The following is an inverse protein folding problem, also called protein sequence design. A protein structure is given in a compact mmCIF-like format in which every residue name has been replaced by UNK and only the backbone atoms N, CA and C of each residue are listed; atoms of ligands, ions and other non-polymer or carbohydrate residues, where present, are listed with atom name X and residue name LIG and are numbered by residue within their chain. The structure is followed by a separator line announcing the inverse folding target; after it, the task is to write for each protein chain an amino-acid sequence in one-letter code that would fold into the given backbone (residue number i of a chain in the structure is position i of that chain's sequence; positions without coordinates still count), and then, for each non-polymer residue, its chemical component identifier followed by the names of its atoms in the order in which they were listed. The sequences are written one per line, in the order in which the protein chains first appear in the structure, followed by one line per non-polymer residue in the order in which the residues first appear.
data_IF_667690953745
#
_entry.id   IF_667690953745
#
_cell.length_a   1.000
_cell.length_b   1.000
_cell.length_c   1.000
_cell.angle_alpha   90.00
_cell.angle_beta   90.00
_cell.angle_gamma   90.00
#
_symmetry.space_group_name_H-M   'P 1'
#
loop_
_entity.id
_entity.type
_entity.pdbx_description
1 polymer ?
#
# COMPACT_ATOMS: atom_id res chain seq x y z
N UNK A 1 18.33 16.93 15.03
CA UNK A 1 18.31 16.48 13.01
C UNK A 1 17.56 17.60 12.62
N UNK A 2 17.73 17.57 11.50
CA UNK A 2 16.71 18.13 10.76
C UNK A 2 16.26 16.66 9.80
N UNK A 3 14.89 16.81 9.43
CA UNK A 3 14.03 16.12 8.60
C UNK A 3 13.46 16.70 7.24
N UNK A 4 14.17 16.56 6.27
CA UNK A 4 13.36 17.03 4.92
C UNK A 4 12.23 16.08 4.82
N UNK A 5 10.76 16.57 4.33
CA UNK A 5 10.12 15.96 3.86
C UNK A 5 9.90 16.64 2.39
N UNK A 6 9.95 15.65 1.84
CA UNK A 6 9.66 16.41 0.24
C UNK A 6 7.92 16.56 -0.51
N UNK A 7 7.76 17.38 -0.94
CA UNK A 7 6.17 17.48 -1.60
C UNK A 7 6.15 17.99 -2.75
N UNK A 8 5.20 17.76 -3.76
CA UNK A 8 4.86 18.25 -5.20
C UNK A 8 4.97 19.58 -4.83
N UNK A 9 4.14 20.07 -3.72
CA UNK A 9 4.09 21.73 -3.58
C UNK A 9 3.60 21.73 -2.28
N UNK A 10 3.99 23.26 -2.10
CA UNK A 10 3.76 23.29 0.17
C UNK A 10 2.31 23.24 0.34
N UNK A 11 1.21 23.29 -1.04
CA UNK A 11 0.18 23.21 -0.42
C UNK A 11 -0.78 22.04 0.11
N UNK A 12 0.73 20.74 -0.47
CA UNK A 12 -0.08 19.23 0.32
C UNK A 12 0.48 19.02 2.07
N UNK A 13 0.91 19.98 2.36
CA UNK A 13 1.00 20.33 3.90
C UNK A 13 0.36 19.94 4.65
N UNK A 14 -1.51 19.46 4.20
CA UNK A 14 -2.55 19.02 5.18
C UNK A 14 -2.19 17.65 5.56
N UNK A 15 -2.20 17.89 7.00
CA UNK A 15 -1.73 16.92 7.87
C UNK A 15 -0.04 16.40 8.48
N UNK A 16 0.36 17.46 8.45
CA UNK A 16 2.03 17.75 8.76
C UNK A 16 2.20 18.19 10.16
N UNK A 17 1.42 18.96 10.37
CA UNK A 17 1.32 19.24 12.16
C UNK A 17 1.60 18.27 13.05
N UNK A 18 0.61 17.40 13.06
CA UNK A 18 1.14 16.15 13.97
C UNK A 18 2.49 15.62 14.21
N UNK A 19 3.31 15.62 12.71
CA UNK A 19 4.56 15.38 12.52
C UNK A 19 5.61 16.52 13.17
N UNK A 20 5.46 17.52 12.63
CA UNK A 20 5.99 18.25 13.80
C UNK A 20 6.00 18.56 15.13
N UNK A 21 4.53 18.65 15.56
CA UNK A 21 4.37 18.59 16.77
C UNK A 21 5.01 17.50 17.59
N UNK A 22 5.37 16.33 17.27
CA UNK A 22 5.93 14.65 17.55
C UNK A 22 7.48 15.51 17.73
N UNK A 23 8.04 15.49 16.33
CA UNK A 23 9.56 15.85 15.85
C UNK A 23 9.58 16.93 17.21
N UNK A 24 9.10 17.80 17.45
CA UNK A 24 9.64 18.97 18.07
C UNK A 24 9.83 18.09 19.74
N UNK A 25 8.38 17.58 20.03
CA UNK A 25 8.63 16.06 21.10
C UNK A 25 10.30 15.49 21.07
N UNK A 26 10.59 15.31 20.08
CA UNK A 26 11.76 14.00 19.70
C UNK A 26 12.79 14.69 19.04
N UNK A 27 12.74 15.96 19.48
CA UNK A 27 14.23 17.18 18.97
C UNK A 27 14.91 17.06 17.92
N UNK A 28 13.80 16.39 17.05
CA UNK A 28 13.59 16.43 15.29
C UNK A 28 12.82 17.34 15.00
N UNK A 29 13.91 18.73 14.18
CA UNK A 29 13.54 19.90 13.41
C UNK A 29 12.72 19.41 11.77
N UNK A 30 11.36 19.32 11.85
CA UNK A 30 10.60 19.37 10.04
C UNK A 30 10.81 20.75 9.47
N UNK A 31 11.01 20.39 8.12
CA UNK A 31 11.46 21.14 6.82
C UNK A 31 11.18 20.15 6.04
N UNK A 32 9.86 21.03 4.92
CA UNK A 32 9.12 21.02 4.63
C UNK A 32 9.19 21.63 3.35
N UNK A 33 9.80 20.55 2.41
CA UNK A 33 10.44 20.97 0.90
C UNK A 33 9.91 20.98 -0.20
N UNK A 34 9.14 21.51 -1.53
CA UNK A 34 8.76 21.19 -2.54
C UNK A 34 9.83 20.87 -3.23
N UNK A 35 10.06 19.74 -4.30
CA UNK A 35 10.83 19.17 -4.99
C UNK A 35 11.66 20.31 -5.66
N UNK A 36 10.71 21.11 -6.38
CA UNK A 36 11.13 21.67 -7.53
C UNK A 36 12.23 23.38 -6.55
N UNK A 37 12.11 23.33 -5.95
CA UNK A 37 12.98 24.46 -4.93
C UNK A 37 13.95 23.93 -4.29
N UNK A 38 14.66 22.95 -4.71
CA UNK A 38 15.58 21.98 -4.28
C UNK A 38 17.43 22.39 -5.60
N UNK A 39 17.94 23.38 -5.35
CA UNK A 39 19.09 23.65 -5.85
C UNK A 39 20.74 23.07 -5.55
N UNK A 40 20.55 22.02 -6.50
CA UNK A 40 21.38 20.95 -5.99
C UNK A 40 23.19 21.66 -6.96
N UNK A 41 23.17 22.71 -7.33
CA UNK A 41 24.28 23.40 -7.89
C UNK A 41 24.90 24.06 -6.37
N UNK A 42 23.85 25.06 -6.16
CA UNK A 42 24.18 25.88 -4.44
C UNK A 42 24.04 24.79 -3.41
N UNK A 43 23.67 23.48 -3.44
CA UNK A 43 23.69 22.42 -2.39
C UNK A 43 22.80 23.85 -0.72
N UNK A 44 21.53 24.09 -1.69
CA UNK A 44 20.45 24.67 -0.72
C UNK A 44 19.18 24.36 -1.32
N UNK A 45 18.22 24.75 -0.09
CA UNK A 45 16.90 24.45 -0.61
C UNK A 45 16.00 25.67 -0.12
N UNK A 46 14.91 25.71 -0.86
CA UNK A 46 14.02 26.59 -0.09
C UNK A 46 13.08 25.85 0.61
N UNK A 47 12.35 25.74 1.68
CA UNK A 47 11.86 25.22 2.34
C UNK A 47 10.81 25.77 3.33
N UNK A 48 10.11 25.21 4.32
CA UNK A 48 8.86 25.45 5.05
C UNK A 48 9.13 24.81 6.33
N UNK A 49 9.21 25.93 7.52
CA UNK A 49 9.10 25.34 8.89
C UNK A 49 8.05 25.91 9.19
N UNK A 50 7.42 25.21 10.69
CA UNK A 50 6.34 25.74 11.21
C UNK A 50 6.94 26.27 12.74
N UNK A 51 6.76 27.49 13.14
CA UNK A 51 6.67 28.00 14.38
C UNK A 51 5.49 28.92 14.90
N UNK A 52 5.46 29.92 14.75
CA UNK A 52 4.08 30.50 14.93
C UNK A 52 2.94 30.89 13.72
N UNK A 53 3.16 30.10 12.75
CA UNK A 53 2.77 29.80 11.37
C UNK A 53 4.00 29.55 10.57
N UNK A 54 3.44 29.34 9.01
CA UNK A 54 4.66 28.90 8.56
C UNK A 54 5.66 29.90 7.71
N UNK A 55 6.75 29.55 8.21
CA UNK A 55 7.85 30.29 8.09
C UNK A 55 8.49 30.14 6.54
N UNK A 56 8.88 30.80 5.69
CA UNK A 56 9.99 30.40 4.36
C UNK A 56 11.26 30.70 4.61
N UNK A 57 12.09 29.48 4.48
CA UNK A 57 13.56 30.14 5.01
C UNK A 57 14.09 29.34 3.78
N UNK A 58 15.87 29.71 3.83
CA UNK A 58 16.66 28.59 1.98
C UNK A 58 17.69 28.11 3.71
N UNK A 59 17.92 26.56 3.44
CA UNK A 59 18.84 26.37 4.23
C UNK A 59 19.30 25.01 3.20
N UNK A 60 20.52 24.65 3.92
CA UNK A 60 21.21 23.75 3.06
C UNK A 60 20.30 22.28 3.27
N UNK A 61 20.25 21.48 2.27
CA UNK A 61 19.43 19.75 1.92
C UNK A 61 19.94 19.41 3.03
N UNK A 62 18.79 18.37 3.74
CA UNK A 62 19.13 18.13 5.02
C UNK A 62 19.51 16.50 4.68
N UNK A 63 20.31 15.38 5.56
CA UNK A 63 20.88 14.28 4.90
C UNK A 63 19.63 13.24 5.48
N UNK A 64 18.79 13.57 5.77
CA UNK A 64 17.70 12.27 5.66
C UNK A 64 16.66 13.18 5.11
N UNK A 65 15.99 12.64 4.17
CA UNK A 65 14.34 13.14 3.12
C UNK A 65 13.49 12.07 3.22
N UNK A 66 12.58 12.51 4.02
CA UNK A 66 11.10 11.33 3.75
C UNK A 66 10.62 12.23 2.53
N UNK A 67 10.34 11.22 1.31
CA UNK A 67 9.63 11.48 0.14
C UNK A 67 8.28 11.13 0.17
N UNK A 68 7.55 12.66 0.53
CA UNK A 68 6.00 12.62 0.15
C UNK A 68 5.81 13.40 -0.95
N UNK A 69 6.15 13.29 -1.98
CA UNK A 69 5.60 13.50 -3.42
C UNK A 69 4.22 12.64 -3.56
N UNK A 70 3.02 13.06 -3.12
CA UNK A 70 1.40 12.34 -3.70
C UNK A 70 1.13 11.98 -5.26
N UNK A 71 1.72 12.95 -5.59
CA UNK A 71 1.53 13.12 -7.41
C UNK A 71 2.11 11.96 -7.94
N UNK A 72 2.34 10.93 -8.18
CA UNK A 72 2.79 9.92 -9.14
C UNK A 72 3.19 10.41 -10.23
N UNK A 73 2.55 11.40 -10.79
CA UNK A 73 2.81 12.02 -12.40
C UNK A 73 4.09 13.45 -12.11
N UNK A 74 4.40 13.90 -10.91
CA UNK A 74 5.37 14.80 -10.80
C UNK A 74 6.46 13.95 -10.06
N UNK A 75 6.54 12.48 -9.37
CA UNK A 75 7.55 12.14 -8.91
C UNK A 75 8.03 11.48 -10.30
N UNK A 76 7.23 10.96 -11.50
CA UNK A 76 7.90 10.18 -12.14
C UNK A 76 8.29 11.13 -13.51
N UNK A 77 8.76 12.49 -12.94
CA UNK A 77 8.94 13.40 -13.96
C UNK A 77 11.09 12.96 -14.27
N UNK A 78 11.38 13.21 -15.47
CA UNK A 78 13.18 12.77 -15.56
C UNK A 78 13.72 13.81 -14.35
N UNK A 79 13.18 15.25 -14.76
CA UNK A 79 13.88 15.76 -13.62
C UNK A 79 14.00 15.51 -12.23
N UNK A 80 13.07 15.25 -11.81
CA UNK A 80 12.87 14.94 -10.27
C UNK A 80 13.49 13.69 -10.02
N UNK A 81 13.61 12.43 -11.28
CA UNK A 81 14.20 11.42 -10.58
C UNK A 81 15.67 11.60 -10.72
N UNK A 82 16.10 12.27 -11.52
CA UNK A 82 17.67 12.97 -11.72
C UNK A 82 18.00 13.41 -10.24
N UNK A 83 17.48 14.28 -9.66
CA UNK A 83 17.26 14.63 -8.77
C UNK A 83 17.37 13.27 -7.47
N UNK A 84 16.90 12.65 -7.75
CA UNK A 84 16.16 11.36 -6.67
C UNK A 84 18.39 11.09 -6.90
N UNK A 85 18.52 10.75 -7.68
CA UNK A 85 20.07 10.12 -8.43
C UNK A 85 20.73 10.95 -7.77
N UNK A 86 20.79 12.50 -7.69
CA UNK A 86 21.49 13.20 -7.30
C UNK A 86 21.90 13.74 -6.13
N UNK A 87 20.79 13.60 -5.12
CA UNK A 87 20.64 13.53 -3.80
C UNK A 87 21.75 12.37 -3.08
N UNK A 88 21.31 11.15 -4.07
CA UNK A 88 21.51 9.76 -3.29
C UNK A 88 23.43 9.80 -3.14
N UNK A 89 23.71 10.07 -4.52
CA UNK A 89 25.22 10.61 -4.97
C UNK A 89 25.81 11.23 -3.69
N UNK A 90 25.21 12.11 -3.53
CA UNK A 90 25.94 13.07 -2.55
C UNK A 90 25.07 12.81 -1.07
N UNK A 91 25.18 11.27 -0.81
CA UNK A 91 25.12 10.62 0.95
C UNK A 91 23.86 11.38 1.63
N UNK A 92 22.90 11.62 0.84
CA UNK A 92 21.52 12.10 0.94
C UNK A 92 20.72 10.85 1.11
N UNK A 93 20.32 10.31 2.12
CA UNK A 93 19.33 9.52 2.50
C UNK A 93 17.61 9.64 2.36
N UNK A 94 17.52 9.26 0.85
CA UNK A 94 16.33 9.60 0.69
C UNK A 94 15.47 8.10 0.37
N UNK A 95 14.52 7.98 1.49
CA UNK A 95 13.37 6.54 1.26
C UNK A 95 12.16 6.41 1.18
N UNK A 96 11.48 5.45 0.14
CA UNK A 96 10.27 5.99 -0.44
C UNK A 96 10.49 6.46 -1.62
N UNK A 97 11.11 5.50 -2.44
CA UNK A 97 11.71 6.70 -3.46
C UNK A 97 10.60 6.44 -4.75
N UNK A 98 9.85 5.90 -4.76
CA UNK A 98 8.75 5.35 -5.86
C UNK A 98 7.76 5.14 -4.76
N UNK A 99 6.87 4.64 -5.83
CA UNK A 99 5.31 3.64 -5.77
C UNK A 99 5.77 2.36 -6.36
N UNK A 100 4.83 1.40 -5.74
CA UNK A 100 5.15 -0.10 -6.22
C UNK A 100 4.30 0.01 -7.22
N UNK A 101 4.86 -0.85 -8.39
CA UNK A 101 4.05 -1.40 -9.05
C UNK A 101 3.13 -2.55 -8.77
N UNK A 102 1.81 -2.79 -9.34
CA UNK A 102 1.03 -4.19 -8.93
C UNK A 102 1.46 -5.22 -9.45
N UNK A 103 1.83 -5.15 -10.73
CA UNK A 103 2.60 -6.26 -11.32
C UNK A 103 3.98 -6.75 -10.83
N UNK A 104 4.46 -5.83 -10.36
CA UNK A 104 5.85 -6.12 -10.37
C UNK A 104 5.47 -6.61 -8.65
N UNK A 105 4.85 -6.16 -7.86
CA UNK A 105 4.92 -6.27 -6.59
C UNK A 105 4.46 -8.07 -6.57
N UNK A 106 3.26 -8.30 -7.23
CA UNK A 106 3.31 -9.94 -7.76
C UNK A 106 4.41 -10.53 -7.63
N UNK A 107 4.82 -10.36 -8.77
CA UNK A 107 6.09 -10.68 -9.43
C UNK A 107 7.27 -11.23 -8.26
N UNK A 108 7.39 -10.20 -7.38
CA UNK A 108 8.42 -10.20 -6.42
C UNK A 108 7.88 -11.33 -5.60
N UNK A 109 6.61 -11.12 -4.83
CA UNK A 109 5.53 -12.18 -3.65
C UNK A 109 5.61 -13.51 -4.62
N UNK A 110 5.41 -13.48 -5.15
CA UNK A 110 5.55 -15.16 -6.30
C UNK A 110 6.80 -15.67 -6.69
N UNK A 111 7.73 -14.97 -6.36
CA UNK A 111 9.25 -15.40 -7.35
C UNK A 111 9.71 -16.07 -5.60
N UNK A 112 9.41 -15.22 -4.24
CA UNK A 112 9.69 -15.86 -2.89
C UNK A 112 9.14 -16.94 -2.27
N UNK A 113 9.43 -17.89 -2.17
CA UNK A 113 9.16 -19.35 -1.07
C UNK A 113 8.07 -19.22 -0.79
N UNK A 114 9.33 -18.13 0.63
CA UNK A 114 8.01 -17.45 1.93
C UNK A 114 7.03 -16.72 1.76
N UNK A 115 6.89 -16.38 0.89
CA UNK A 115 5.52 -15.86 0.69
C UNK A 115 4.62 -15.79 -0.80
N UNK A 116 4.96 -16.90 -1.68
CA UNK A 116 4.30 -17.48 -2.72
C UNK A 116 2.52 -17.59 -2.40
N UNK A 117 2.55 -18.35 -1.14
CA UNK A 117 1.44 -18.97 -0.77
C UNK A 117 0.51 -17.69 -0.12
N UNK A 118 0.76 -17.10 0.19
CA UNK A 118 0.10 -16.03 0.43
C UNK A 118 -0.79 -14.83 -0.90
N UNK A 119 -0.58 -15.34 -1.98
CA UNK A 119 -0.74 -14.71 -3.25
C UNK A 119 -2.05 -15.70 -3.68
N UNK A 120 -2.95 -15.02 -4.02
CA UNK A 120 -4.34 -15.49 -4.75
C UNK A 120 -4.05 -16.32 -5.94
N UNK A 121 -4.59 -17.47 -6.25
CA UNK A 121 -3.71 -17.92 -7.52
C UNK A 121 -4.27 -17.01 -9.54
N UNK A 122 -3.31 -16.87 -9.97
CA UNK A 122 -3.70 -15.85 -11.10
C UNK A 122 -3.15 -16.16 -12.21
N UNK A 123 -4.26 -16.14 -13.42
CA UNK A 123 -3.19 -16.44 -14.70
C UNK A 123 -4.29 -15.69 -15.79
N UNK A 124 -3.46 -15.58 -17.09
CA UNK A 124 -3.74 -15.05 -17.86
C UNK A 124 -5.36 -15.45 -18.18
N UNK A 125 -6.48 -14.56 -18.54
CA UNK A 125 -7.74 -14.59 -19.66
C UNK A 125 -7.02 -14.96 -21.39
N UNK A 126 -6.67 -16.03 -21.65
CA UNK A 126 -6.47 -16.79 -22.76
C UNK A 126 -7.48 -17.04 -23.82
N UNK A 127 -8.66 -17.78 -22.97
CA UNK A 127 -9.82 -18.03 -23.71
C UNK A 127 -11.17 -18.50 -22.83
N UNK A 128 -12.31 -18.82 -22.99
CA UNK A 128 -12.93 -19.32 -22.36
C UNK A 128 -12.87 -20.54 -21.14
N UNK A 129 -11.99 -21.32 -22.33
CA UNK A 129 -11.88 -22.63 -21.12
C UNK A 129 -10.97 -22.08 -19.68
N UNK A 130 -9.84 -20.83 -19.86
CA UNK A 130 -9.83 -20.06 -18.49
C UNK A 130 -10.61 -19.74 -17.61
N UNK A 131 -11.06 -19.13 -18.00
CA UNK A 131 -12.26 -18.90 -17.01
C UNK A 131 -13.43 -20.02 -16.16
N UNK A 132 -13.58 -21.10 -17.26
CA UNK A 132 -14.16 -22.24 -16.35
C UNK A 132 -13.58 -23.09 -15.45
N UNK A 133 -12.32 -22.87 -16.04
CA UNK A 133 -11.21 -24.18 -15.30
C UNK A 133 -11.16 -23.04 -13.52
N UNK A 134 -10.90 -21.75 -13.81
CA UNK A 134 -10.70 -21.20 -12.43
C UNK A 134 -12.29 -21.09 -11.60
N UNK A 135 -13.26 -21.04 -12.70
CA UNK A 135 -14.36 -21.26 -11.67
C UNK A 135 -14.90 -22.67 -11.43
N UNK A 136 -14.34 -23.93 -11.79
CA UNK A 136 -15.06 -24.95 -11.14
C UNK A 136 -13.32 -25.38 -10.04
N UNK A 137 -12.65 -24.63 -9.92
CA UNK A 137 -11.44 -24.85 -9.24
C UNK A 137 -12.04 -24.18 -7.68
N UNK A 138 -12.41 -22.85 -7.75
CA UNK A 138 -12.44 -21.71 -6.75
C UNK A 138 -14.02 -21.38 -6.72
N UNK A 139 -14.94 -21.61 -7.61
CA UNK A 139 -16.23 -21.40 -7.31
C UNK A 139 -16.67 -19.70 -7.58
N UNK A 140 -15.65 -18.82 -7.13
CA UNK A 140 -15.81 -17.24 -8.14
C UNK A 140 -14.12 -16.88 -7.72
N UNK A 141 -14.55 -15.75 -8.74
CA UNK A 141 -13.16 -15.73 -9.66
C UNK A 141 -13.44 -14.00 -9.88
N UNK A 142 -12.07 -13.14 -9.91
CA UNK A 142 -12.04 -11.76 -10.16
C UNK A 142 -11.65 -11.55 -11.50
N UNK A 143 -12.17 -11.53 -12.51
CA UNK A 143 -11.65 -10.71 -13.55
C UNK A 143 -10.58 -8.96 -13.66
N UNK A 144 -9.49 -9.30 -13.76
CA UNK A 144 -9.37 -7.40 -13.55
C UNK A 144 -8.03 -7.60 -14.83
N UNK A 145 -8.43 -6.14 -15.48
CA UNK A 145 -7.56 -5.51 -16.40
C UNK A 145 -6.10 -5.42 -15.61
N UNK A 146 -5.53 -5.60 -16.91
CA UNK A 146 -3.73 -6.02 -16.40
C UNK A 146 -3.15 -4.16 -15.95
N UNK A 147 -4.18 -3.31 -16.96
CA UNK A 147 -3.51 -1.57 -16.62
C UNK A 147 -4.83 -1.01 -16.08
N UNK A 148 -5.51 -1.56 -15.05
CA UNK A 148 -6.38 -1.29 -14.34
C UNK A 148 -5.80 -0.81 -12.83
N UNK A 149 -6.56 0.37 -11.99
CA UNK A 149 -6.23 1.11 -11.13
C UNK A 149 -7.09 1.76 -10.26
N UNK A 150 -7.36 1.59 -8.98
CA UNK A 150 -8.05 1.52 -7.31
C UNK A 150 -9.52 0.94 -8.14
N UNK A 151 -9.33 -0.31 -8.41
CA UNK A 151 -9.93 -1.19 -8.37
C UNK A 151 -11.02 -0.67 -9.77
N UNK A 152 -11.24 -0.18 -10.81
CA UNK A 152 -11.60 0.38 -11.73
C UNK A 152 -11.75 -0.90 -13.21
N UNK A 153 -13.33 -1.19 -13.01
CA UNK A 153 -12.85 -2.03 -14.11
C UNK A 153 -13.09 -3.90 -13.72
N UNK A 154 -13.01 -4.44 -12.48
CA UNK A 154 -12.72 -5.44 -12.02
C UNK A 154 -14.49 -5.92 -12.12
N UNK A 155 -14.11 -7.06 -12.56
CA UNK A 155 -16.00 -8.39 -12.47
C UNK A 155 -15.36 -9.30 -11.40
N UNK A 156 -16.56 -9.48 -10.52
CA UNK A 156 -16.68 -10.58 -9.84
C UNK A 156 -17.41 -11.48 -10.66
N UNK A 157 -16.98 -13.09 -10.78
CA UNK A 157 -17.76 -13.80 -11.52
C UNK A 157 -17.92 -15.13 -10.95
N UNK A 158 -19.05 -15.72 -10.66
CA UNK A 158 -19.77 -16.45 -9.84
C UNK A 158 -20.74 -17.18 -10.43
N UNK A 159 -20.17 -18.60 -10.30
CA UNK A 159 -20.91 -19.67 -11.36
C UNK A 159 -22.44 -19.84 -10.79
N UNK A 160 -23.53 -19.65 -12.08
CA UNK A 160 -24.72 -20.17 -11.80
C UNK A 160 -25.79 -20.84 -12.45
N UNK A 161 -25.74 -22.13 -12.09
CA UNK A 161 -26.17 -23.59 -13.03
C UNK A 161 -25.58 -23.38 -14.47
N UNK A 162 -26.58 -22.89 -15.29
CA UNK A 162 -26.36 -22.95 -17.06
C UNK A 162 -25.79 -21.89 -16.97
N UNK A 163 -25.09 -20.76 -16.01
CA UNK A 163 -25.00 -19.05 -16.31
C UNK A 163 -23.96 -18.81 -15.94
N UNK A 164 -23.31 -17.67 -15.32
CA UNK A 164 -22.54 -17.02 -15.10
C UNK A 164 -23.30 -15.63 -14.60
N UNK A 165 -22.90 -15.14 -13.15
CA UNK A 165 -23.02 -14.33 -12.09
C UNK A 165 -22.10 -13.27 -12.51
N UNK A 166 -22.36 -12.22 -12.78
CA UNK A 166 -21.16 -11.08 -13.46
C UNK A 166 -21.56 -10.12 -12.97
N UNK A 167 -21.16 -9.40 -11.11
CA UNK A 167 -20.94 -8.40 -10.67
C UNK A 167 -19.64 -7.01 -11.32
N UNK A 168 -20.76 -6.35 -11.06
CA UNK A 168 -19.36 -4.97 -11.28
C UNK A 168 -20.10 -4.07 -10.67
N UNK A 169 -18.87 -3.36 -9.65
CA UNK A 169 -19.03 -2.09 -9.02
C UNK A 169 -18.79 -0.54 -9.51
N UNK A 170 -19.47 0.24 -9.85
CA UNK A 170 -19.62 1.52 -10.17
C UNK A 170 -20.53 2.41 -9.18
N UNK A 171 -19.33 3.61 -8.23
CA UNK A 171 -19.89 4.57 -7.55
C UNK A 171 -20.58 3.96 -6.15
N UNK A 172 -19.81 2.52 -5.95
CA UNK A 172 -20.35 2.11 -4.32
C UNK A 172 -21.64 1.76 -5.00
N UNK A 173 -22.20 1.44 -5.59
CA UNK A 173 -23.37 0.27 -6.52
C UNK A 173 -22.67 -0.85 -7.48
N UNK A 174 -23.52 -1.75 -6.77
CA UNK A 174 -23.43 -3.06 -7.75
C UNK A 174 -24.07 -3.24 -9.32
N UNK A 175 -24.27 -3.35 -9.88
CA UNK A 175 -24.67 -3.89 -10.88
C UNK A 175 -24.13 -5.80 -11.14
N UNK A 176 -25.62 -6.38 -11.19
CA UNK A 176 -25.57 -7.80 -11.26
C UNK A 176 -26.18 -8.13 -12.55
N UNK A 177 -25.61 -8.96 -13.31
CA UNK A 177 -25.97 -8.83 -14.75
C UNK A 177 -25.65 -11.03 -14.85
N UNK A 178 -26.24 -11.78 -15.43
CA UNK A 178 -26.25 -12.98 -15.69
C UNK A 178 -25.96 -13.23 -17.30
N UNK A 179 -25.10 -13.94 -17.42
CA UNK A 179 -24.23 -14.11 -18.49
C UNK A 179 -23.88 -15.53 -18.95
N UNK A 180 -23.99 -15.95 -20.33
CA UNK A 180 -23.04 -17.18 -20.98
C UNK A 180 -21.39 -16.53 -20.98
N UNK A 181 -21.41 -17.94 -20.97
CA UNK A 181 -19.66 -17.64 -20.53
C UNK A 181 -19.09 -17.01 -21.68
N UNK A 182 -19.27 -17.82 -22.94
CA UNK A 182 -19.06 -17.31 -24.18
C UNK A 182 -19.12 -15.89 -24.68
N UNK A 183 -19.96 -15.42 -24.29
CA UNK A 183 -20.87 -14.38 -24.35
C UNK A 183 -19.72 -12.83 -23.26
N UNK A 184 -19.20 -13.66 -22.40
CA UNK A 184 -18.66 -12.68 -21.14
C UNK A 184 -17.21 -12.95 -21.94
N UNK A 185 -16.64 -13.79 -22.44
CA UNK A 185 -15.65 -14.22 -23.19
C UNK A 185 -15.27 -12.75 -24.33
N UNK A 186 -16.26 -13.02 -25.02
CA UNK A 186 -16.53 -11.70 -26.05
C UNK A 186 -16.54 -10.19 -25.72
N UNK A 187 -17.18 -9.83 -24.64
CA UNK A 187 -17.08 -9.07 -23.97
C UNK A 187 -16.24 -8.21 -23.83
N UNK A 188 -15.47 -9.06 -23.01
CA UNK A 188 -14.11 -8.99 -22.48
C UNK A 188 -13.00 -8.61 -23.64
N UNK A 189 -13.15 -9.29 -24.73
CA UNK A 189 -11.89 -9.71 -25.83
C UNK A 189 -12.58 -8.05 -26.63
N UNK A 190 -13.43 -8.00 -26.75
CA UNK A 190 -13.98 -6.72 -27.51
C UNK A 190 -13.87 -5.34 -26.84
N UNK A 191 -13.63 -5.49 -25.67
CA UNK A 191 -13.81 -4.59 -24.43
C UNK A 191 -12.95 -3.03 -25.22
N UNK A 192 -13.12 -2.30 -25.26
CA UNK A 192 -13.06 -0.89 -26.15
C UNK A 192 -11.63 -0.36 -25.57
N UNK A 193 -11.56 -0.29 -24.10
CA UNK A 193 -10.49 0.48 -23.39
C UNK A 193 -9.11 -0.59 -22.72
N UNK A 194 -9.34 -1.81 -22.65
CA UNK A 194 -8.81 -3.02 -22.39
C UNK A 194 -8.51 -4.05 -22.93
N UNK A 195 -7.12 -4.42 -23.22
CA UNK A 195 -6.95 -5.72 -24.60
C UNK A 195 -6.09 -6.81 -23.70
N UNK A 196 -5.44 -6.67 -22.52
CA UNK A 196 -5.56 -7.88 -21.64
C UNK A 196 -6.21 -7.85 -20.22
N UNK A 197 -6.41 -9.17 -19.55
CA UNK A 197 -7.32 -9.57 -18.60
C UNK A 197 -6.66 -10.41 -17.61
N UNK A 198 -6.17 -10.60 -16.36
CA UNK A 198 -6.08 -11.74 -15.42
C UNK A 198 -7.11 -12.21 -15.06
N UNK A 199 -7.30 -13.45 -14.70
CA UNK A 199 -8.02 -14.15 -13.88
C UNK A 199 -7.39 -14.53 -12.61
N UNK A 200 -8.23 -14.27 -11.30
CA UNK A 200 -7.80 -14.27 -9.66
C UNK A 200 -8.77 -15.41 -8.86
N UNK A 201 -8.32 -15.81 -8.50
CA UNK A 201 -9.06 -16.50 -7.49
C UNK A 201 -9.67 -15.68 -6.63
N UNK A 202 -10.88 -15.97 -6.40
CA UNK A 202 -12.27 -15.11 -5.47
C UNK A 202 -11.68 -15.90 -4.19
N UNK A 203 -11.16 -15.04 -3.61
CA UNK A 203 -10.56 -15.13 -1.76
C UNK A 203 -12.54 -14.82 -0.99
N UNK A 204 -13.12 -16.12 0.01
CA UNK A 204 -13.81 -15.84 0.69
C UNK A 204 -13.26 -15.17 1.91
N UNK A 205 -13.31 -14.01 1.71
CA UNK A 205 -13.08 -13.24 3.44
C UNK A 205 -13.65 -14.06 4.54
N UNK A 206 -13.44 -13.34 5.62
CA UNK A 206 -13.87 -13.44 6.88
C UNK A 206 -14.67 -12.79 6.78
N UNK A 207 -15.98 -12.27 7.23
CA UNK A 207 -17.17 -11.61 7.65
C UNK A 207 -17.95 -11.02 9.31
N UNK A 208 -17.81 -10.12 9.41
CA UNK A 208 -18.66 -9.41 10.36
C UNK A 208 -20.17 -8.73 9.71
N UNK A 209 -21.30 -9.86 10.66
CA UNK A 209 -22.57 -9.40 10.03
C UNK A 209 -22.77 -9.28 8.68
N UNK A 210 -22.19 -10.66 8.13
CA UNK A 210 -21.98 -10.88 6.36
C UNK A 210 -21.24 -9.61 5.65
N UNK A 211 -20.45 -8.64 6.24
CA UNK A 211 -19.78 -7.72 5.70
C UNK A 211 -18.37 -8.41 5.70
N UNK A 212 -17.20 -8.81 4.42
CA UNK A 212 -16.03 -8.71 4.22
C UNK A 212 -15.16 -7.89 4.73
N UNK A 213 -14.07 -8.23 5.58
CA UNK A 213 -13.48 -7.79 5.41
C UNK A 213 -11.84 -7.76 5.38
N UNK A 214 -11.26 -6.79 5.50
CA UNK A 214 -9.48 -6.85 4.99
C UNK A 214 -8.80 -6.01 6.31
N UNK A 215 -8.05 -6.65 6.54
CA UNK A 215 -6.23 -6.02 7.43
C UNK A 215 -5.77 -4.84 6.74
N UNK A 216 -5.39 -3.24 7.12
CA UNK A 216 -4.59 -2.83 7.00
C UNK A 216 -3.37 -2.77 7.83
N UNK A 217 -2.14 -3.15 7.25
CA UNK A 217 -0.99 -3.44 8.14
C UNK A 217 -0.14 -2.51 7.86
N UNK A 218 0.84 -1.64 8.88
CA UNK A 218 1.40 -0.94 8.39
C UNK A 218 2.89 -1.25 9.55
N UNK A 219 3.93 -1.15 8.09
CA UNK A 219 5.10 -2.27 8.86
C UNK A 219 5.91 -0.89 8.14
N UNK A 220 6.80 -0.72 9.37
CA UNK A 220 7.79 0.28 9.61
C UNK A 220 9.19 0.13 9.89
N UNK A 221 10.22 0.89 9.40
CA UNK A 221 11.58 0.53 10.15
C UNK A 221 11.26 1.07 11.21
N UNK A 222 11.73 0.11 12.35
CA UNK A 222 12.10 0.99 13.91
C UNK A 222 13.95 1.77 14.00
N UNK A 223 13.89 2.10 15.25
CA UNK A 223 15.43 2.82 15.51
C UNK A 223 16.39 1.98 15.56
N UNK A 224 15.91 0.56 15.11
CA UNK A 224 17.20 -0.01 14.61
C UNK A 224 17.46 -0.33 13.29
N UNK A 225 16.46 0.59 12.22
CA UNK A 225 16.50 0.20 10.88
C UNK A 225 15.69 -1.26 10.39
N UNK A 226 15.07 -1.75 11.49
CA UNK A 226 14.69 -3.15 11.00
C UNK A 226 13.04 -3.15 11.27
N UNK A 227 12.55 -3.90 9.80
CA UNK A 227 11.32 -3.98 9.83
C UNK A 227 10.29 -4.56 10.97
N UNK A 228 8.82 -3.99 11.32
CA UNK A 228 8.29 -4.25 12.48
C UNK A 228 6.89 -3.80 12.16
N UNK A 229 6.07 -3.92 13.04
CA UNK A 229 4.55 -3.57 13.08
C UNK A 229 4.10 -2.64 13.91
N UNK A 230 4.14 -1.85 13.16
CA UNK A 230 3.60 -0.30 14.08
C UNK A 230 1.82 -0.14 14.33
N UNK A 231 1.36 -0.93 13.26
CA UNK A 231 -0.52 -0.63 12.93
C UNK A 231 -0.94 -1.83 12.60
N UNK A 232 -2.00 -2.23 12.75
CA UNK A 232 -2.69 -3.38 12.49
C UNK A 232 -4.20 -2.71 12.39
N UNK A 233 -5.04 -2.15 11.11
CA UNK A 233 -6.79 -1.73 11.73
C UNK A 233 -7.74 -2.68 10.68
N UNK A 234 -8.32 -2.98 10.83
CA UNK A 234 -9.53 -4.09 10.17
C UNK A 234 -10.39 -2.69 9.73
N UNK A 235 -11.02 -3.22 8.47
CA UNK A 235 -11.70 -2.29 7.35
C UNK A 235 -12.56 -3.20 6.69
N UNK A 236 -13.87 -2.74 7.38
CA UNK A 236 -15.09 -3.94 6.95
C UNK A 236 -15.94 -3.21 5.75
N UNK A 237 -16.10 -3.87 4.78
CA UNK A 237 -16.54 -3.43 3.66
C UNK A 237 -18.31 -2.88 4.11
N UNK A 238 -18.68 -1.62 3.25
CA UNK A 238 -20.04 -1.37 3.19
C UNK A 238 -21.04 -2.37 2.90
N UNK A 239 -21.88 -2.04 3.33
CA UNK A 239 -23.40 -3.25 3.22
C UNK A 239 -23.97 -3.70 1.60
N UNK A 240 -22.89 -4.69 1.27
CA UNK A 240 -23.75 -5.04 0.03
C UNK A 240 -22.14 -4.52 -1.33
N UNK A 241 -21.04 -4.73 -0.71
CA UNK A 241 -19.79 -4.03 -1.35
C UNK A 241 -19.01 -4.93 -1.32
N UNK A 242 -18.50 -5.17 -2.89
CA UNK A 242 -17.48 -6.34 -3.11
C UNK A 242 -16.12 -5.80 -3.06
N UNK A 243 -15.48 -4.36 -2.32
CA UNK A 243 -14.20 -4.07 -2.28
C UNK A 243 -14.36 -3.35 -1.15
N UNK A 244 -13.25 -3.51 -0.10
CA UNK A 244 -13.20 -2.79 1.50
C UNK A 244 -12.62 -1.88 1.50
N UNK A 245 -12.28 -0.82 -0.16
CA UNK A 245 -11.49 0.01 0.20
C UNK A 245 -12.13 1.51 0.55
N UNK A 246 -11.70 2.17 2.11
CA UNK A 246 -12.12 3.05 3.17
C UNK A 246 -13.04 4.40 2.27
N UNK A 247 -12.41 4.83 1.01
CA UNK A 247 -13.43 5.92 0.36
C UNK A 247 -14.38 5.67 -0.09
N UNK A 248 -14.75 4.40 -0.02
CA UNK A 248 -16.50 3.50 -0.64
C UNK A 248 -17.16 3.71 0.80
N UNK A 249 -16.99 3.86 2.32
CA UNK A 249 -17.47 4.33 3.39
C UNK A 249 -17.51 3.12 3.97
N UNK A 250 -16.33 2.45 4.00
CA UNK A 250 -15.92 0.93 5.43
C UNK A 250 -15.57 1.71 6.72
N UNK A 251 -16.27 0.99 7.92
CA UNK A 251 -16.01 1.03 9.47
C UNK A 251 -14.47 0.69 9.24
N UNK A 252 -13.60 0.82 10.41
CA UNK A 252 -12.96 1.12 10.89
C UNK A 252 -12.80 0.01 12.44
N UNK A 253 -11.54 -1.18 12.52
CA UNK A 253 -12.46 -1.69 13.92
C UNK A 253 -11.10 -2.00 14.21
N UNK A 254 -11.44 -2.42 15.73
CA UNK A 254 -9.82 -2.72 16.22
C UNK A 254 -10.07 -4.21 15.35
N UNK A 255 -8.89 -4.55 15.28
CA UNK A 255 -8.38 -5.89 14.23
C UNK A 255 -8.63 -7.09 15.25
N UNK A 256 -8.20 -6.93 16.71
CA UNK A 256 -8.57 -8.59 17.66
C UNK A 256 -10.21 -8.39 18.05
N UNK A 257 -10.73 -7.29 18.01
CA UNK A 257 -12.34 -7.58 17.91
C UNK A 257 -13.22 -7.90 17.32
N UNK A 258 -12.92 -7.82 15.51
CA UNK A 258 -12.77 -8.01 14.20
C UNK A 258 -12.52 -9.54 14.24
N UNK A 259 -11.56 -9.81 14.20
CA UNK A 259 -11.27 -11.28 14.45
C UNK A 259 -11.56 -12.33 15.19
N UNK A 260 -11.60 -11.45 16.42
CA UNK A 260 -12.88 -12.61 17.55
C UNK A 260 -14.09 -12.96 17.09
N UNK A 261 -15.22 -11.38 17.09
CA UNK A 261 -16.28 -11.77 16.13
C UNK A 261 -16.16 -12.89 15.34
N UNK A 262 -15.13 -13.52 14.68
CA UNK A 262 -15.38 -13.99 13.07
C UNK A 262 -14.70 -15.76 13.90
N UNK A 263 -13.85 -15.57 14.68
CA UNK A 263 -12.81 -16.81 14.79
C UNK A 263 -12.85 -17.51 16.48
N UNK A 264 -13.35 -16.59 17.16
CA UNK A 264 -13.14 -16.23 18.64
C UNK A 264 -11.91 -16.67 19.16
N UNK A 265 -11.76 -17.68 20.38
CA UNK A 265 -10.62 -18.06 20.09
C UNK A 265 -9.07 -18.04 19.33
N UNK A 266 -9.68 -18.43 18.06
CA UNK A 266 -8.74 -18.68 17.22
C UNK A 266 -7.54 -16.93 17.23
N UNK A 267 -8.38 -15.74 16.90
CA UNK A 267 -7.81 -14.26 16.64
C UNK A 267 -6.50 -14.31 16.68
N UNK A 268 -6.16 -14.21 18.17
CA UNK A 268 -4.34 -13.84 18.36
C UNK A 268 -3.58 -14.71 17.66
N UNK A 269 -4.11 -15.86 17.53
CA UNK A 269 -2.97 -16.43 16.54
C UNK A 269 -3.34 -16.18 15.08
N UNK A 270 -3.97 -15.80 14.75
CA UNK A 270 -4.60 -15.37 13.11
C UNK A 270 -4.03 -13.92 13.04
N UNK A 271 -3.66 -12.94 14.07
CA UNK A 271 -3.07 -11.73 14.42
C UNK A 271 -1.63 -12.32 14.01
N UNK A 272 -1.09 -13.02 14.57
CA UNK A 272 0.52 -13.40 15.11
C UNK A 272 0.58 -14.01 13.39
N UNK A 273 -0.32 -14.70 12.69
CA UNK A 273 0.35 -15.34 11.85
C UNK A 273 -0.06 -14.35 10.65
N UNK A 274 -0.78 -13.14 10.60
CA UNK A 274 -0.65 -11.69 9.69
C UNK A 274 0.37 -10.93 9.73
N UNK A 275 0.99 -10.76 11.24
CA UNK A 275 2.05 -9.59 11.43
C UNK A 275 3.19 -10.87 10.84
N UNK A 276 3.17 -12.15 11.19
CA UNK A 276 4.45 -12.68 10.65
C UNK A 276 4.80 -12.79 9.14
N UNK A 277 3.56 -12.79 8.35
CA UNK A 277 2.96 -12.54 6.89
C UNK A 277 3.86 -11.08 6.31
N UNK A 278 3.23 -10.11 7.00
CA UNK A 278 3.40 -9.21 6.99
C UNK A 278 5.19 -8.66 6.48
N UNK A 279 5.71 -9.01 7.46
CA UNK A 279 7.31 -9.14 7.69
C UNK A 279 8.08 -9.50 6.71
N UNK A 280 7.33 -10.76 6.83
CA UNK A 280 7.79 -11.91 5.16
C UNK A 280 7.96 -10.88 3.86
N UNK A 281 6.68 -10.41 3.49
CA UNK A 281 6.24 -9.73 2.48
C UNK A 281 6.61 -8.41 2.34
N UNK A 282 7.54 -7.83 3.75
CA UNK A 282 8.16 -6.36 3.47
C UNK A 282 9.19 -6.69 3.12
N UNK A 283 10.03 -7.84 3.83
CA UNK A 283 11.82 -8.37 3.54
C UNK A 283 11.75 -8.86 1.64
N UNK A 284 10.62 -9.88 1.70
CA UNK A 284 10.64 -9.94 -0.09
C UNK A 284 10.50 -8.59 -0.91
N UNK A 285 9.53 -7.72 -0.76
CA UNK A 285 9.52 -6.66 -1.61
C UNK A 285 10.87 -5.45 -1.53
N UNK A 286 11.53 -5.43 -0.19
CA UNK A 286 12.72 -4.87 0.00
C UNK A 286 13.74 -5.48 -1.01
N UNK A 287 13.71 -6.89 -1.02
CA UNK A 287 14.74 -7.68 -1.52
C UNK A 287 14.76 -7.30 -3.29
N UNK A 288 13.14 -7.17 -3.61
CA UNK A 288 12.85 -6.84 -4.77
C UNK A 288 12.76 -5.45 -5.83
N UNK A 289 12.98 -4.55 -4.86
CA UNK A 289 13.17 -3.49 -5.23
C UNK A 289 14.28 -2.57 -4.90
N UNK A 290 14.07 -1.64 -6.26
CA UNK A 290 15.32 -0.47 -5.73
C UNK A 290 14.98 0.68 -4.78
N UNK A 291 16.16 1.16 -3.84
CA UNK A 291 16.02 2.35 -3.55
C UNK A 291 15.99 2.05 -1.79
N UNK A 292 15.73 2.66 -0.88
CA UNK A 292 15.38 2.47 0.76
C UNK A 292 14.41 2.82 1.13
N UNK A 293 13.46 1.74 1.53
CA UNK A 293 12.00 1.92 2.28
C UNK A 293 12.48 1.50 3.76
N UNK A 294 11.36 2.90 3.88
CA UNK A 294 11.30 2.73 5.69
C UNK A 294 10.12 2.30 6.51
N UNK A 295 8.86 2.55 5.14
CA UNK A 295 7.40 2.13 5.45
C UNK A 295 6.92 1.46 4.35
N UNK A 296 5.95 0.55 4.80
CA UNK A 296 4.59 0.64 3.86
C UNK A 296 3.56 0.04 4.40
N UNK A 297 2.37 0.19 3.97
CA UNK A 297 1.25 -0.70 4.34
C UNK A 297 0.37 -1.75 3.19
N UNK A 298 0.25 -2.68 3.98
CA UNK A 298 -0.46 -3.79 3.12
C UNK A 298 -1.76 -3.95 3.43
N UNK A 299 -2.33 -4.07 2.42
CA UNK A 299 -3.98 -4.96 2.63
C UNK A 299 -3.61 -6.34 2.36
N UNK A 300 -4.25 -6.91 3.63
CA UNK A 300 -3.96 -8.52 3.89
C UNK A 300 -5.68 -9.00 3.89
N UNK A 301 -6.03 -9.64 3.08
CA UNK A 301 -7.29 -10.28 3.39
C UNK A 301 -7.04 -11.33 4.68
N UNK A 302 -7.92 -12.17 5.02
CA UNK A 302 -7.72 -13.35 5.88
C UNK A 302 -9.28 -14.15 5.55
N UNK A 303 -9.51 -15.27 5.14
CA UNK A 303 -10.37 -16.12 4.43
C UNK A 303 -10.91 -16.88 5.99
N UNK A 304 -12.15 -17.62 5.45
CA UNK A 304 -12.72 -17.87 6.07
C UNK A 304 -12.37 -19.46 7.42
N UNK A 305 -11.45 -19.80 7.09
CA UNK A 305 -10.56 -20.67 7.36
C UNK A 305 -9.58 -20.19 8.70
N UNK A 306 -9.08 -18.80 8.24
CA UNK A 306 -7.83 -17.49 9.07
C UNK A 306 -7.14 -17.63 8.53
N UNK A 307 -6.68 -18.04 7.05
CA UNK A 307 -5.38 -17.79 6.15
C UNK A 307 -5.40 -16.36 5.62
N UNK A 308 -3.73 -16.06 6.03
CA UNK A 308 -3.64 -14.95 5.66
C UNK A 308 -3.52 -14.53 4.08
N UNK A 309 -4.14 -13.80 3.01
CA UNK A 309 -3.38 -13.41 1.93
C UNK A 309 -3.37 -11.72 1.61
N UNK A 310 -2.50 -11.58 0.66
CA UNK A 310 -1.72 -10.38 0.23
C UNK A 310 -2.62 -9.75 -1.05
N UNK A 311 -2.93 -8.50 -1.11
CA UNK A 311 -3.58 -8.01 -2.18
C UNK A 311 -2.76 -7.14 -2.76
N UNK A 312 -2.42 -6.24 -2.04
CA UNK A 312 -1.81 -5.21 -2.01
C UNK A 312 -0.87 -4.72 -1.23
N UNK A 313 0.05 -4.07 -1.52
CA UNK A 313 1.14 -3.06 -0.66
C UNK A 313 0.95 -1.38 -1.49
N UNK A 314 1.32 -0.49 -0.25
CA UNK A 314 1.33 1.09 -0.84
C UNK A 314 2.93 1.53 0.30
N UNK A 315 3.52 2.11 -0.95
CA UNK A 315 4.70 2.59 -0.26
C UNK A 315 4.84 4.17 0.82
N UNK A 316 3.97 4.74 0.39
CA UNK A 316 3.58 6.01 0.68
C UNK A 316 2.00 5.93 0.88
N UNK A 317 2.46 5.15 2.27
CA UNK A 317 0.51 4.94 3.09
C UNK A 317 0.14 6.14 3.38
N UNK A 318 -1.52 6.15 2.83
CA UNK A 318 -1.71 7.34 3.85
C UNK A 318 -2.60 7.36 4.95
N UNK A 319 -2.86 8.42 5.58
CA UNK A 319 -3.37 8.42 7.15
C UNK A 319 -3.94 7.25 7.53
N UNK A 320 -3.35 7.03 8.96
CA UNK A 320 -4.33 6.05 10.01
C UNK A 320 -5.71 6.72 10.66
N UNK A 321 -6.48 6.30 10.74
CA UNK A 321 -7.63 7.75 11.65
C UNK A 321 -7.67 6.72 12.55
N UNK A 322 -7.44 5.63 13.19
CA UNK A 322 -7.23 4.97 14.34
C UNK A 322 -5.35 6.02 15.24
N UNK A 323 -6.43 6.82 16.10
CA UNK A 323 -5.53 7.84 17.06
C UNK A 323 -3.83 7.07 17.63
N UNK A 324 -4.37 5.50 18.39
CA UNK A 324 -2.91 5.20 18.42
C UNK A 324 -1.74 4.88 17.63
N UNK A 325 -2.36 4.04 16.61
CA UNK A 325 -1.95 3.36 15.48
C UNK A 325 -0.91 5.12 14.92
N UNK A 326 -1.58 6.59 14.68
CA UNK A 326 -1.14 7.45 13.89
C UNK A 326 -0.20 7.64 14.82
N UNK A 327 -0.23 7.82 16.25
CA UNK A 327 0.84 8.43 17.11
C UNK A 327 2.02 7.40 17.07
N UNK A 328 1.90 6.36 17.31
CA UNK A 328 3.21 5.45 16.63
C UNK A 328 3.41 5.36 15.47
N UNK A 329 3.11 5.59 14.58
CA UNK A 329 3.13 5.96 13.10
C UNK A 329 4.25 6.98 13.12
N UNK A 330 3.98 8.14 13.60
CA UNK A 330 5.22 9.01 13.27
C UNK A 330 6.18 8.86 14.34
N UNK A 331 6.08 8.18 15.64
CA UNK A 331 7.17 8.12 16.32
C UNK A 331 8.18 7.43 15.60
N UNK A 332 7.62 5.77 15.40
CA UNK A 332 8.72 5.31 14.32
C UNK A 332 9.46 5.57 13.06
N UNK A 333 8.31 6.67 12.50
CA UNK A 333 9.02 7.42 11.46
C UNK A 333 10.22 8.17 11.91
N UNK A 334 10.21 8.94 12.50
CA UNK A 334 10.99 10.06 13.27
C UNK A 334 12.02 9.13 13.73
N UNK A 335 12.04 7.95 14.61
CA UNK A 335 13.19 7.11 15.10
C UNK A 335 13.91 6.45 13.85
N UNK A 336 13.50 6.23 13.08
CA UNK A 336 14.01 5.49 11.69
C UNK A 336 14.60 6.79 11.03
N UNK A 337 14.23 8.02 10.81
CA UNK A 337 14.85 8.90 10.19
C UNK A 337 15.99 9.21 11.07
N UNK A 338 16.28 9.36 12.82
CA UNK A 338 17.39 9.25 13.86
C UNK A 338 18.22 8.07 13.37
N UNK A 339 18.47 7.36 13.27
CA UNK A 339 18.51 5.86 12.98
C UNK A 339 19.83 6.29 11.30
N UNK A 340 18.70 7.14 10.52
CA UNK A 340 19.60 7.24 9.32
C UNK A 340 20.30 8.58 9.39
N UNK A 341 20.52 9.44 10.37
CA UNK A 341 20.99 10.58 10.61
C UNK A 341 22.89 10.12 10.98
N UNK A 342 22.47 8.68 12.09
CA UNK A 342 23.93 8.27 12.59
C UNK A 342 24.59 7.88 11.66
N UNK A 343 25.89 8.49 11.52
CA UNK A 343 26.56 7.86 10.60
C UNK A 343 27.22 6.75 10.03
N UNK A 344 26.77 5.74 10.94
CA UNK A 344 27.18 4.33 10.65
C UNK A 344 26.00 3.20 10.21
N UNK A 345 24.83 4.04 9.93
CA UNK A 345 23.86 3.13 9.14
C UNK A 345 23.45 3.31 7.77
N UNK A 346 23.80 4.15 7.08
CA UNK A 346 23.74 3.67 5.68
C UNK A 346 24.74 2.68 5.10
N UNK A 347 25.85 2.32 5.65
CA UNK A 347 27.02 1.36 5.16
C UNK A 347 25.93 -0.24 5.44
N UNK A 348 25.08 -0.36 6.54
CA UNK A 348 24.72 -1.57 7.15
C UNK A 348 23.58 -1.78 5.96
N UNK A 349 22.70 -0.74 5.51
CA UNK A 349 21.27 -1.23 4.54
C UNK A 349 21.73 -1.77 2.95
N UNK A 350 23.08 -1.17 2.62
CA UNK A 350 23.73 -1.26 1.35
C UNK A 350 24.05 -2.71 1.34
N UNK A 351 24.24 -3.86 2.00
CA UNK A 351 24.89 -4.90 2.15
C UNK A 351 23.99 -5.70 2.49
#
# INVERSE_FOLDING_TARGET
MVLGILTARFTDRINLQEIIKIGDQMGVSILVMPVFDIDMDQRNCLGYIWRKGWEKIVCPIPKVIYNRILIRKVEQRPDVQELFHELRRNGVAVFNPGYFDKAELYRIVGQEPTTLYLLPETCELESPLSIHKMLNEYGQIYVKPVQSYAGKGILRIERKKNSLLVTTQSYGKNRVRTMKLRTLFETLSNHPRYKKFILQQGIQLAKIEDRPYDLRVLVQRNSRGQWDITGLGARVAPRNGIVTHVPNGGSIYNVREALASTFARKADRIIDDVQDSSLKLASAIESGTDGLLGEMSMDIGVDESGKPWFFEANAKPGRFDEPFIRKQSIRCLLEFCMFLSSSHSLVELHK
#
